data_IF_436282500623
#
_entry.id   IF_436282500623
#
_cell.length_a   1.000
_cell.length_b   1.000
_cell.length_c   1.000
_cell.angle_alpha   90.00
_cell.angle_beta   90.00
_cell.angle_gamma   90.00
#
_symmetry.space_group_name_H-M   'P 1'
#
loop_
_entity.id
_entity.type
_entity.pdbx_description
1 polymer ?
#
# COMPACT_ATOMS: atom_id res chain seq x y z
N UNK A 1 7.73 -5.49 -11.20
CA UNK A 1 6.83 -4.67 -10.79
C UNK A 1 7.05 -4.06 -9.20
N UNK A 2 6.57 -3.13 -8.99
CA UNK A 2 6.89 -3.05 -7.13
C UNK A 2 5.21 -2.85 -6.95
N UNK A 3 5.61 -3.33 -5.71
CA UNK A 3 3.53 -2.93 -4.94
C UNK A 3 3.97 -2.06 -3.81
N UNK A 4 3.45 -0.64 -3.85
CA UNK A 4 3.68 0.28 -2.44
C UNK A 4 2.30 0.84 -1.82
N UNK A 5 2.17 0.31 -0.49
CA UNK A 5 1.30 0.87 0.32
C UNK A 5 1.50 2.31 1.22
N UNK A 6 0.23 3.14 1.13
CA UNK A 6 0.47 4.22 1.16
C UNK A 6 -0.50 4.14 2.44
N UNK A 7 -0.26 4.70 3.59
CA UNK A 7 -1.05 4.72 4.81
C UNK A 7 -1.16 6.26 5.07
N UNK A 8 -2.12 6.66 5.08
CA UNK A 8 -2.90 7.99 5.62
C UNK A 8 -3.89 7.90 6.49
N UNK A 9 -3.75 8.89 7.86
CA UNK A 9 -4.59 9.28 8.64
C UNK A 9 -5.96 9.72 7.89
N UNK A 10 -7.38 9.09 8.63
CA UNK A 10 -8.41 9.72 7.71
C UNK A 10 -9.60 9.37 9.32
N UNK A 11 -9.69 10.45 9.56
CA UNK A 11 -10.77 10.37 11.21
C UNK A 11 -9.98 9.69 12.32
N UNK A 12 -10.98 8.65 12.76
CA UNK A 12 -10.46 7.58 13.53
C UNK A 12 -9.71 6.53 13.07
N UNK A 13 -9.02 6.60 11.62
CA UNK A 13 -8.98 5.19 11.00
C UNK A 13 -8.16 5.93 10.06
N UNK A 14 -7.73 4.77 9.35
CA UNK A 14 -6.28 4.60 8.08
C UNK A 14 -7.22 4.95 6.89
N UNK A 15 -6.54 5.49 5.82
CA UNK A 15 -6.88 5.31 4.08
C UNK A 15 -5.43 5.03 3.63
N UNK A 16 -5.75 3.96 2.86
CA UNK A 16 -4.72 2.96 2.61
C UNK A 16 -4.91 3.10 1.38
N UNK A 17 -3.68 2.94 0.22
CA UNK A 17 -3.49 3.00 -1.13
C UNK A 17 -2.84 2.01 -1.48
N UNK A 18 -3.02 1.01 -2.02
CA UNK A 18 -1.93 0.18 -2.93
C UNK A 18 -1.81 0.44 -4.34
N UNK A 19 -1.22 0.77 -4.63
CA UNK A 19 -0.46 0.79 -6.00
C UNK A 19 0.52 -0.41 -6.33
N UNK A 20 0.13 -0.85 -7.83
CA UNK A 20 0.91 -1.11 -8.78
C UNK A 20 1.81 -0.26 -9.37
N UNK A 21 3.36 -0.05 -9.53
CA UNK A 21 4.12 0.45 -10.27
C UNK A 21 5.16 -0.55 -10.72
N UNK A 22 5.58 -0.02 -12.29
CA UNK A 22 7.12 -0.18 -12.83
C UNK A 22 7.87 -0.66 -11.82
N UNK A 23 8.87 -1.44 -12.67
CA UNK A 23 10.37 -1.89 -11.73
C UNK A 23 11.10 -0.61 -11.41
N UNK A 24 10.54 0.73 -12.17
CA UNK A 24 11.59 1.77 -11.95
C UNK A 24 10.91 2.72 -10.84
N UNK A 25 9.88 1.97 -10.67
CA UNK A 25 8.75 3.14 -9.64
C UNK A 25 7.89 4.49 -10.71
N UNK A 26 8.46 4.35 -11.58
CA UNK A 26 7.74 5.88 -12.15
C UNK A 26 6.59 5.70 -12.98
N UNK A 27 5.30 4.48 -12.56
CA UNK A 27 4.47 5.01 -13.60
C UNK A 27 3.74 3.93 -12.57
N UNK A 28 1.93 3.91 -12.67
CA UNK A 28 0.94 2.79 -12.32
C UNK A 28 1.02 1.96 -13.02
N UNK A 29 0.67 0.82 -12.83
CA UNK A 29 0.37 -0.38 -13.58
C UNK A 29 -1.15 -0.64 -13.01
N UNK A 30 -2.08 0.09 -13.92
CA UNK A 30 -3.47 -0.26 -13.31
C UNK A 30 -4.33 0.56 -12.26
N UNK A 31 -5.26 0.92 -12.10
CA UNK A 31 -5.93 1.66 -11.33
C UNK A 31 -5.34 1.37 -9.55
N UNK A 32 -5.11 2.08 -8.63
CA UNK A 32 -4.87 2.13 -7.55
C UNK A 32 -5.86 1.25 -6.59
N UNK A 33 -6.00 0.56 -5.27
CA UNK A 33 -6.37 0.36 -4.50
C UNK A 33 -6.91 1.21 -3.24
N UNK A 34 -7.34 1.73 -3.18
CA UNK A 34 -7.84 2.47 -2.11
C UNK A 34 -9.09 2.19 -0.94
N UNK A 35 -8.79 2.18 0.24
CA UNK A 35 -9.70 1.47 1.52
C UNK A 35 -9.60 2.06 2.57
N UNK A 36 -10.52 1.97 3.69
CA UNK A 36 -9.79 2.47 5.02
C UNK A 36 -10.05 1.29 6.25
N UNK A 37 -8.66 1.12 6.98
CA UNK A 37 -8.57 0.20 8.05
C UNK A 37 -8.67 0.87 9.33
N UNK A 38 -9.07 -0.27 10.25
CA UNK A 38 -8.74 0.52 11.92
C UNK A 38 -7.60 0.43 12.38
N UNK A 39 -7.15 -0.34 11.48
CA UNK A 39 -5.48 -0.64 12.07
C UNK A 39 -4.51 -0.73 10.81
N UNK A 40 -3.28 -0.41 11.16
CA UNK A 40 -2.27 -0.29 10.21
C UNK A 40 -1.79 -1.70 9.52
N UNK A 41 -1.77 -3.04 10.48
CA UNK A 41 -1.23 -4.25 10.61
C UNK A 41 -2.58 -5.09 9.43
N UNK A 42 -3.46 -4.48 9.15
CA UNK A 42 -4.24 -4.94 8.01
C UNK A 42 -4.39 -4.57 6.89
N UNK A 43 -3.83 -3.20 6.92
CA UNK A 43 -3.23 -2.66 5.24
C UNK A 43 -2.48 -3.87 4.74
N UNK A 44 -0.98 -3.29 5.82
CA UNK A 44 0.06 -4.44 5.69
C UNK A 44 -0.57 -5.89 4.71
N UNK A 45 -1.28 -6.82 6.06
CA UNK A 45 -1.58 -7.63 5.59
C UNK A 45 -2.39 -8.29 3.92
N UNK A 46 -3.36 -6.84 3.81
CA UNK A 46 -3.46 -6.58 2.17
C UNK A 46 -3.05 -6.75 1.18
N UNK A 47 -1.61 -5.59 1.39
CA UNK A 47 -0.42 -5.25 0.62
C UNK A 47 0.73 -6.78 0.31
N UNK A 48 0.65 -7.44 1.52
CA UNK A 48 1.36 -8.72 1.20
C UNK A 48 0.66 -9.24 0.26
N UNK A 49 -0.92 -9.52 0.61
CA UNK A 49 -1.32 -10.70 -0.18
C UNK A 49 -1.67 -10.28 -1.46
N UNK A 50 -1.40 -9.62 -1.94
CA UNK A 50 -1.24 -8.56 -3.27
C UNK A 50 -0.49 -9.05 -3.85
N UNK A 51 0.94 -8.80 -3.18
CA UNK A 51 2.49 -8.55 -3.54
C UNK A 51 2.27 -10.60 -3.81
N UNK A 52 2.02 -11.30 -3.12
CA UNK A 52 2.20 -13.06 -3.11
C UNK A 52 1.92 -13.11 -4.50
N UNK A 53 0.48 -12.77 -4.91
CA UNK A 53 -0.45 -12.90 -5.89
C UNK A 53 0.21 -12.79 -7.25
N UNK A 54 1.09 -11.35 -7.26
CA UNK A 54 1.70 -11.37 -8.08
C UNK A 54 3.37 -11.97 -8.29
N UNK A 55 3.30 -12.87 -7.58
CA UNK A 55 5.16 -13.08 -7.18
C UNK A 55 6.06 -12.59 -6.75
N UNK A 56 5.54 -11.60 -6.24
CA UNK A 56 6.81 -10.55 -5.76
C UNK A 56 6.80 -10.80 -3.99
N UNK A 57 7.95 -10.81 -3.35
CA UNK A 57 8.88 -10.96 -2.24
C UNK A 57 8.57 -10.19 -1.11
N UNK A 58 8.29 -8.90 -1.43
CA UNK A 58 8.41 -7.76 -0.83
C UNK A 58 7.45 -6.76 -1.43
N UNK A 59 6.98 -5.72 -0.55
CA UNK A 59 6.21 -4.64 -0.91
C UNK A 59 6.67 -3.47 -0.21
N UNK A 60 6.47 -2.23 -0.16
CA UNK A 60 7.34 -0.74 0.26
C UNK A 60 5.64 -0.50 0.77
N UNK A 61 6.37 0.10 1.89
CA UNK A 61 5.22 0.99 3.26
C UNK A 61 5.41 2.34 3.06
N UNK A 62 4.69 3.04 2.63
CA UNK A 62 4.68 4.79 2.98
C UNK A 62 3.99 5.03 4.39
N UNK A 63 4.25 5.36 5.36
CA UNK A 63 3.38 5.43 6.27
C UNK A 63 3.19 7.19 6.51
N UNK A 64 2.52 7.63 6.07
CA UNK A 64 2.35 9.46 6.01
C UNK A 64 1.74 9.61 7.90
N UNK A 65 1.47 8.60 8.66
CA UNK A 65 1.01 8.98 9.73
C UNK A 65 2.09 9.42 10.80
N UNK A 66 3.34 8.94 9.90
CA UNK A 66 4.58 8.70 11.37
C UNK A 66 5.21 10.32 11.54
N UNK A 67 5.26 11.17 12.10
CA UNK A 67 6.02 12.29 12.34
C UNK A 67 7.59 12.16 12.58
N UNK A 68 7.97 12.69 11.32
CA UNK A 68 9.56 13.10 11.28
C UNK A 68 9.80 14.39 12.37
#
# INVERSE_FOLDING_TARGET
MIVRLTIQQDGAGFRSTISKRDDQGNGFIGAPEIFLVDDKEEAKKRAKSIARGLGLKTYRVVDKTLKV
#
